data_IF_948870723053
#
_entry.id   IF_948870723053
#
_cell.length_a   1.000
_cell.length_b   1.000
_cell.length_c   1.000
_cell.angle_alpha   90.00
_cell.angle_beta   90.00
_cell.angle_gamma   90.00
#
_symmetry.space_group_name_H-M   'P 1'
#
loop_
_entity.id
_entity.type
_entity.pdbx_description
1 polymer ?
#
# COMPACT_ATOMS: atom_id res chain seq x y z
N UNK A 1 -0.53 20.21 8.31
CA UNK A 1 0.76 21.32 9.14
C UNK A 1 0.12 21.84 10.33
N UNK A 2 -0.69 22.73 9.94
CA UNK A 2 -1.06 24.13 10.48
C UNK A 2 -1.70 23.28 12.11
N UNK A 3 -2.68 22.30 11.90
CA UNK A 3 -3.52 21.45 13.48
C UNK A 3 -2.18 21.00 14.03
N UNK A 4 -0.83 20.61 13.79
CA UNK A 4 0.40 19.92 14.43
C UNK A 4 0.69 21.34 15.05
N UNK A 5 0.85 22.03 14.56
CA UNK A 5 1.59 23.66 14.84
C UNK A 5 0.83 24.34 16.38
N UNK A 6 -0.50 24.01 16.27
CA UNK A 6 -1.59 24.48 17.27
C UNK A 6 -1.52 23.73 18.42
N UNK A 7 -1.13 22.25 18.45
CA UNK A 7 -1.33 21.15 19.37
C UNK A 7 0.16 21.91 20.46
N UNK A 8 1.38 22.07 20.19
CA UNK A 8 2.30 22.21 20.17
C UNK A 8 2.74 23.90 20.80
N UNK A 9 1.90 24.80 20.31
CA UNK A 9 2.28 26.87 20.71
C UNK A 9 1.25 27.12 21.25
N UNK A 10 0.58 25.50 22.62
CA UNK A 10 -0.57 25.91 23.48
C UNK A 10 -0.13 27.00 24.54
N UNK A 11 1.09 27.53 25.00
CA UNK A 11 1.86 28.43 25.19
C UNK A 11 3.00 29.45 24.92
N UNK A 12 3.10 30.61 24.73
CA UNK A 12 4.20 31.40 23.95
C UNK A 12 5.55 30.34 24.17
N UNK A 13 6.14 30.40 23.30
CA UNK A 13 7.45 29.95 23.66
C UNK A 13 8.10 31.32 23.64
N UNK A 14 8.99 30.72 25.01
CA UNK A 14 10.13 31.85 25.14
C UNK A 14 10.91 32.64 24.25
N UNK A 15 11.24 33.15 24.08
CA UNK A 15 12.37 34.04 22.86
C UNK A 15 14.19 33.39 23.24
N UNK A 16 14.40 33.45 24.51
CA UNK A 16 15.45 32.99 25.04
C UNK A 16 15.82 31.27 25.62
N UNK A 17 17.22 30.87 25.53
CA UNK A 17 16.98 29.77 25.83
C UNK A 17 17.25 29.47 27.45
N UNK A 18 16.47 28.74 27.58
CA UNK A 18 16.71 28.21 29.00
C UNK A 18 15.03 28.88 30.01
N UNK A 19 14.51 29.32 29.52
CA UNK A 19 14.11 30.39 30.23
C UNK A 19 12.47 29.36 30.23
N UNK A 20 12.24 28.85 29.14
CA UNK A 20 10.51 27.40 29.66
C UNK A 20 11.22 26.70 30.43
N UNK A 21 10.30 26.85 31.32
CA UNK A 21 10.56 25.36 32.65
C UNK A 21 8.61 25.05 33.37
N UNK A 22 8.73 23.82 33.68
CA UNK A 22 7.45 23.47 33.82
C UNK A 22 7.22 23.41 35.31
N UNK A 23 6.01 23.31 35.61
CA UNK A 23 5.67 23.32 37.45
C UNK A 23 6.57 22.86 38.86
N UNK A 24 7.92 21.85 37.96
CA UNK A 24 8.80 21.18 38.97
C UNK A 24 10.02 21.85 39.06
N UNK A 25 10.78 22.81 37.89
CA UNK A 25 11.41 23.63 37.60
C UNK A 25 12.33 23.36 36.11
N UNK A 26 11.80 22.01 35.47
CA UNK A 26 12.71 20.97 34.57
C UNK A 26 12.47 22.36 33.45
N UNK A 27 13.35 22.13 32.59
CA UNK A 27 13.74 22.66 31.28
C UNK A 27 12.81 22.41 30.85
N UNK A 28 11.90 22.80 29.45
CA UNK A 28 10.85 22.46 28.93
C UNK A 28 11.63 22.63 27.14
N UNK A 29 12.30 22.11 25.93
CA UNK A 29 12.46 22.57 24.91
C UNK A 29 11.04 21.64 24.08
N UNK A 30 11.04 22.25 23.00
CA UNK A 30 10.21 22.53 21.56
C UNK A 30 11.37 21.79 20.39
N UNK A 31 10.91 21.15 19.64
CA UNK A 31 12.13 20.76 18.32
C UNK A 31 11.18 20.27 17.20
N UNK A 32 11.56 20.23 15.78
CA UNK A 32 10.52 20.08 14.56
C UNK A 32 12.05 19.16 13.90
N UNK A 33 11.53 18.06 13.42
CA UNK A 33 12.61 17.84 12.29
C UNK A 33 11.97 17.56 11.38
N UNK A 34 12.08 17.55 10.06
CA UNK A 34 11.86 17.18 8.64
C UNK A 34 12.40 15.72 7.85
N UNK A 35 11.59 15.02 7.55
CA UNK A 35 12.22 13.92 6.58
C UNK A 35 11.67 13.94 5.33
N UNK A 36 12.38 13.36 3.76
CA UNK A 36 11.65 12.95 3.59
C UNK A 36 12.45 11.57 2.58
N UNK A 37 11.74 10.84 1.68
CA UNK A 37 12.51 9.44 1.82
C UNK A 37 11.67 9.27 0.36
N UNK A 38 12.50 8.60 -0.64
CA UNK A 38 12.50 7.61 -2.03
C UNK A 38 11.01 6.68 -1.89
N UNK A 39 10.30 6.86 -2.62
CA UNK A 39 9.38 5.98 -3.09
C UNK A 39 10.26 4.62 -3.84
N UNK A 40 11.29 3.83 -3.74
CA UNK A 40 12.05 3.16 -4.49
C UNK A 40 11.02 1.56 -4.68
N UNK A 41 10.90 1.38 -5.93
CA UNK A 41 11.11 -0.05 -6.43
C UNK A 41 11.82 -0.81 -6.42
N UNK A 42 12.39 -2.04 -6.44
CA UNK A 42 13.36 -2.67 -6.52
C UNK A 42 12.45 -4.19 -7.96
N UNK A 43 13.24 -4.99 -8.53
CA UNK A 43 12.39 -6.04 -8.99
C UNK A 43 11.65 -6.90 -8.44
N UNK A 44 10.67 -7.37 -8.50
CA UNK A 44 9.12 -8.56 -8.18
C UNK A 44 9.02 -8.83 -9.32
N UNK A 45 8.34 -9.75 -9.13
CA UNK A 45 7.30 -11.01 -9.47
C UNK A 45 6.33 -11.72 -8.66
N UNK A 46 5.03 -11.73 -9.39
CA UNK A 46 3.93 -12.28 -8.88
C UNK A 46 3.10 -13.13 -10.16
N UNK A 47 2.47 -14.20 -9.84
CA UNK A 47 1.25 -15.08 -10.37
C UNK A 47 0.09 -14.33 -9.45
N UNK A 48 -0.60 -14.41 -10.34
CA UNK A 48 -2.24 -14.63 -9.96
C UNK A 48 -3.56 -15.27 -10.91
N UNK A 49 -4.17 -16.17 -10.08
CA UNK A 49 -5.30 -17.21 -10.73
C UNK A 49 -6.34 -16.35 -10.58
N UNK A 50 -7.35 -17.45 -11.37
CA UNK A 50 -9.11 -16.59 -11.01
C UNK A 50 -9.61 -17.63 -11.55
N UNK A 51 -10.63 -18.47 -10.19
CA UNK A 51 -11.01 -19.61 -10.50
C UNK A 51 -12.60 -19.30 -11.21
N UNK A 52 -12.81 -20.25 -11.77
CA UNK A 52 -14.61 -20.59 -11.91
C UNK A 52 -15.39 -20.46 -10.82
N UNK A 53 -15.02 -21.09 -9.58
CA UNK A 53 -15.74 -20.82 -8.34
C UNK A 53 -16.04 -19.17 -7.79
N UNK A 54 -15.23 -18.41 -8.27
CA UNK A 54 -14.81 -17.28 -8.18
C UNK A 54 -13.77 -16.75 -7.06
N UNK A 55 -12.97 -18.13 -6.95
CA UNK A 55 -11.68 -17.53 -5.86
C UNK A 55 -10.41 -17.26 -6.30
N UNK A 56 -9.76 -16.45 -6.07
CA UNK A 56 -8.93 -15.95 -6.46
C UNK A 56 -7.40 -16.32 -5.19
N UNK A 57 -6.38 -16.66 -6.29
CA UNK A 57 -5.35 -17.13 -5.84
C UNK A 57 -4.29 -16.44 -6.24
N UNK A 58 -3.26 -15.55 -5.63
CA UNK A 58 -1.95 -14.54 -5.25
C UNK A 58 -0.65 -15.32 -4.85
N UNK A 59 0.14 -16.06 -5.76
CA UNK A 59 1.39 -16.25 -5.27
C UNK A 59 2.82 -15.41 -5.22
N UNK A 60 3.84 -15.15 -4.27
CA UNK A 60 4.73 -14.64 -4.27
C UNK A 60 5.45 -15.19 -3.21
N UNK A 61 6.88 -14.80 -3.14
CA UNK A 61 8.12 -15.05 -2.32
C UNK A 61 8.22 -13.71 -1.47
N UNK A 62 6.87 -13.26 -0.83
CA UNK A 62 7.00 -12.33 0.16
C UNK A 62 7.40 -12.57 1.51
N UNK A 63 8.22 -11.80 2.29
CA UNK A 63 8.59 -11.56 3.30
C UNK A 63 7.94 -11.09 4.02
N UNK A 64 6.97 -11.28 5.64
CA UNK A 64 6.61 -10.83 6.44
C UNK A 64 7.47 -10.93 7.96
N UNK A 65 8.01 -9.89 8.57
CA UNK A 65 8.95 -10.07 9.99
C UNK A 65 8.14 -8.87 10.94
N UNK A 66 6.55 -9.04 10.52
CA UNK A 66 6.14 -8.40 11.44
C UNK A 66 5.85 -6.97 11.10
N UNK A 67 5.94 -6.57 10.00
CA UNK A 67 5.37 -5.15 9.32
C UNK A 67 4.22 -5.37 9.42
N UNK A 68 3.67 -6.75 9.05
CA UNK A 68 2.06 -6.93 8.08
C UNK A 68 1.97 -6.73 6.95
N UNK A 69 3.48 -7.22 6.09
CA UNK A 69 3.15 -7.05 4.94
C UNK A 69 2.13 -8.03 3.69
N UNK A 70 2.20 -9.39 4.66
CA UNK A 70 1.36 -10.25 3.92
C UNK A 70 -0.02 -9.90 3.74
N UNK A 71 -0.42 -8.75 4.79
CA UNK A 71 -2.13 -8.50 5.19
C UNK A 71 -2.19 -7.43 4.20
N UNK A 72 -1.09 -6.15 3.77
CA UNK A 72 -1.38 -5.42 2.79
C UNK A 72 -1.34 -5.69 1.70
N UNK A 73 -0.38 -7.05 1.16
CA UNK A 73 -0.25 -7.37 -0.39
C UNK A 73 -1.61 -8.14 -0.48
N UNK A 74 -1.99 -9.55 0.45
CA UNK A 74 -3.65 -9.63 0.06
C UNK A 74 -4.83 -8.32 0.04
N UNK A 75 -4.75 -7.68 0.25
CA UNK A 75 -5.68 -6.56 0.46
C UNK A 75 -5.19 -5.84 -1.04
N UNK A 76 -4.31 -5.73 -1.72
CA UNK A 76 -4.00 -5.15 -2.90
C UNK A 76 -4.20 -6.24 -4.16
N UNK A 77 -4.13 -7.73 -3.60
CA UNK A 77 -4.38 -8.75 -4.85
C UNK A 77 -5.94 -8.97 -4.72
N UNK A 78 -6.42 -8.71 -4.28
CA UNK A 78 -8.63 -8.64 -3.70
C UNK A 78 -8.85 -7.15 -4.77
N UNK A 79 -8.20 -6.14 -4.66
CA UNK A 79 -8.71 -5.27 -5.29
C UNK A 79 -8.21 -5.30 -6.77
N UNK A 80 -7.02 -5.83 -6.75
CA UNK A 80 -6.86 -6.19 -8.63
C UNK A 80 -7.34 -7.19 -9.38
N UNK A 81 -7.74 -7.68 -8.88
CA UNK A 81 -8.63 -8.95 -8.91
C UNK A 81 -9.91 -8.35 -8.76
N UNK A 82 -10.45 -7.52 -8.52
CA UNK A 82 -11.93 -7.07 -8.18
C UNK A 82 -12.38 -7.96 -7.24
N UNK A 83 -11.98 -8.95 -6.52
CA UNK A 83 -12.43 -9.67 -5.01
C UNK A 83 -12.93 -9.43 -3.71
N UNK A 84 -14.07 -10.06 -3.53
CA UNK A 84 -14.36 -9.34 -1.57
C UNK A 84 -12.74 -10.60 -1.11
N UNK A 85 -12.25 -9.89 -0.06
CA UNK A 85 -10.96 -10.55 0.57
C UNK A 85 -11.07 -11.65 0.94
N UNK A 86 -11.97 -12.39 1.18
CA UNK A 86 -12.38 -14.16 1.96
C UNK A 86 -12.14 -14.59 0.82
N UNK A 87 -12.41 -14.23 -0.84
CA UNK A 87 -12.49 -14.90 -1.56
C UNK A 87 -11.04 -15.12 -2.33
N UNK A 88 -10.19 -14.49 -1.78
CA UNK A 88 -8.82 -14.60 -2.23
C UNK A 88 -7.55 -15.74 -1.34
N UNK A 89 -7.62 -16.24 -2.06
CA UNK A 89 -5.99 -17.19 -1.23
C UNK A 89 -4.94 -16.65 -1.67
N UNK A 90 -4.21 -16.28 -0.64
CA UNK A 90 -2.85 -15.68 -0.65
C UNK A 90 -1.74 -16.79 -0.23
N UNK A 91 -0.86 -16.84 -0.99
CA UNK A 91 0.41 -17.62 -0.84
C UNK A 91 1.79 -17.05 -0.69
N UNK A 92 3.05 -17.32 0.38
CA UNK A 92 3.60 -16.92 0.47
C UNK A 92 4.60 -17.58 1.19
N UNK A 93 5.92 -16.70 1.49
CA UNK A 93 6.96 -17.44 2.20
C UNK A 93 7.47 -18.57 1.49
N UNK A 94 7.37 -19.30 0.89
CA UNK A 94 8.24 -20.27 -0.19
C UNK A 94 9.14 -19.45 -1.16
N UNK A 95 10.91 -20.25 -1.08
CA UNK A 95 11.53 -19.47 -1.97
C UNK A 95 11.40 -20.22 -3.42
N UNK A 96 10.49 -21.23 -3.76
CA UNK A 96 9.67 -21.97 -5.13
C UNK A 96 8.59 -20.56 -5.82
N UNK A 97 8.21 -20.03 -4.81
CA UNK A 97 7.09 -18.89 -5.75
C UNK A 97 7.81 -17.64 -6.10
N UNK A 98 6.85 -17.24 -6.97
CA UNK A 98 7.85 -16.13 -7.53
C UNK A 98 8.61 -14.77 -6.93
N UNK A 99 9.49 -14.22 -7.01
CA UNK A 99 10.64 -13.69 -6.32
C UNK A 99 10.02 -12.20 -6.08
N UNK A 100 9.42 -12.22 -5.16
CA UNK A 100 8.95 -10.74 -4.51
C UNK A 100 9.86 -9.68 -4.49
N UNK A 101 10.94 -9.60 -4.70
CA UNK A 101 12.05 -8.64 -4.41
C UNK A 101 12.69 -8.87 -2.83
N UNK A 102 13.14 -7.86 -2.57
CA UNK A 102 13.88 -7.15 -0.95
C UNK A 102 12.69 -6.85 -0.17
N UNK A 103 12.72 -7.84 1.04
CA UNK A 103 11.59 -6.93 1.90
C UNK A 103 13.07 -5.82 2.94
N UNK A 104 13.18 -4.81 2.30
CA UNK A 104 14.45 -3.83 2.77
C UNK A 104 14.46 -2.60 2.00
N UNK A 105 14.41 -1.11 2.51
CA UNK A 105 14.12 -0.03 1.88
C UNK A 105 13.43 0.63 1.86
N UNK A 106 11.93 0.25 3.09
CA UNK A 106 10.84 0.56 2.89
C UNK A 106 10.32 0.30 1.08
N UNK A 107 10.85 -0.21 0.96
CA UNK A 107 10.21 -0.90 -0.89
C UNK A 107 9.52 -1.95 -0.92
N UNK A 108 9.48 -2.69 0.13
CA UNK A 108 9.17 -4.45 -0.21
C UNK A 108 6.76 -3.98 -0.52
N UNK A 109 6.34 -3.02 0.10
CA UNK A 109 5.33 -3.54 -0.34
C UNK A 109 5.23 -2.49 -1.97
N UNK A 110 5.86 -1.47 -2.02
CA UNK A 110 5.49 -0.77 -3.57
C UNK A 110 5.99 -1.68 -4.45
N UNK A 111 7.32 -2.69 -4.46
CA UNK A 111 7.46 -3.39 -5.04
C UNK A 111 6.67 -5.06 -5.15
N UNK A 112 6.39 -5.84 -4.38
CA UNK A 112 5.32 -7.23 -4.41
C UNK A 112 4.01 -6.39 -4.82
N UNK A 113 3.40 -5.42 -4.49
CA UNK A 113 2.19 -4.56 -4.12
C UNK A 113 1.69 -4.33 -5.92
N UNK A 114 3.22 -3.59 -6.46
CA UNK A 114 3.24 -3.30 -7.94
C UNK A 114 3.13 -4.74 -8.87
N UNK A 115 4.14 -5.78 -8.44
CA UNK A 115 3.72 -7.26 -9.00
C UNK A 115 2.55 -7.80 -9.19
N UNK A 116 1.95 -7.41 -8.20
CA UNK A 116 0.62 -8.13 -7.76
C UNK A 116 -0.66 -7.66 -8.46
N UNK A 117 0.07 -6.35 -8.92
CA UNK A 117 -1.50 -5.27 -9.28
C UNK A 117 -0.84 -5.75 -10.78
N UNK A 118 -0.36 -6.01 -11.52
CA UNK A 118 0.42 -5.91 -12.79
C UNK A 118 -0.09 -7.64 -13.06
N UNK A 119 0.13 -8.73 -12.29
CA UNK A 119 -0.35 -9.72 -12.39
C UNK A 119 -2.23 -10.22 -12.92
N UNK A 120 -2.60 -9.41 -11.46
CA UNK A 120 -4.28 -9.12 -11.17
C UNK A 120 -5.03 -7.91 -13.01
N UNK A 121 -3.86 -7.23 -13.22
CA UNK A 121 -4.60 -6.44 -14.31
C UNK A 121 -4.21 -7.53 -15.74
N UNK A 122 -3.30 -8.43 -16.02
CA UNK A 122 -3.53 -9.13 -17.07
C UNK A 122 -4.53 -10.34 -16.71
N UNK A 123 -4.66 -11.39 -15.52
CA UNK A 123 -5.71 -11.85 -15.47
C UNK A 123 -7.10 -11.09 -16.03
N UNK A 124 -7.93 -9.66 -15.58
CA UNK A 124 -8.90 -9.33 -15.60
C UNK A 124 -8.47 -8.81 -17.14
N UNK A 125 -7.51 -8.39 -18.21
CA UNK A 125 -7.55 -8.43 -19.27
C UNK A 125 -7.89 -9.18 -20.24
N UNK A 126 -7.20 -10.35 -19.72
CA UNK A 126 -7.93 -11.77 -20.71
C UNK A 126 -8.94 -12.49 -20.28
N UNK A 127 -9.66 -12.05 -19.12
CA UNK A 127 -10.84 -12.15 -18.90
C UNK A 127 -11.87 -11.29 -19.96
N UNK A 128 -11.53 -9.81 -19.62
CA UNK A 128 -12.03 -8.62 -20.30
C UNK A 128 -12.33 -9.16 -22.12
N UNK A 129 -11.49 -9.32 -22.77
CA UNK A 129 -11.08 -10.10 -24.12
C UNK A 129 -11.57 -11.44 -24.08
N UNK A 130 -12.23 -12.26 -23.41
CA UNK A 130 -12.84 -13.18 -23.64
C UNK A 130 -14.45 -13.13 -23.83
N UNK A 131 -14.71 -11.96 -22.41
CA UNK A 131 -16.24 -11.97 -22.41
C UNK A 131 -16.65 -10.55 -23.83
N UNK A 132 -15.29 -9.59 -24.33
CA UNK A 132 -15.90 -9.00 -25.54
C UNK A 132 -15.68 -9.29 -26.55
N UNK A 133 -15.17 -10.64 -26.75
CA UNK A 133 -15.11 -11.72 -28.09
C UNK A 133 -16.24 -12.26 -28.36
N UNK A 134 -17.21 -12.53 -27.67
CA UNK A 134 -17.82 -14.12 -27.48
C UNK A 134 -19.70 -12.61 -27.56
N UNK A 135 -20.50 -12.35 -28.93
CA UNK A 135 -21.54 -12.51 -29.02
C UNK A 135 -22.95 -12.35 -27.64
N UNK A 136 -22.75 -13.48 -27.35
CA UNK A 136 -23.73 -14.30 -26.10
C UNK A 136 -23.08 -13.14 -24.67
N UNK A 137 -22.03 -12.11 -24.60
CA UNK A 137 -21.75 -11.97 -23.72
C UNK A 137 -22.51 -10.28 -23.48
N UNK A 138 -23.06 -9.69 -22.27
CA UNK A 138 -23.04 -8.13 -21.99
C UNK A 138 -22.28 -7.62 -22.78
N UNK A 139 -20.84 -7.64 -22.53
CA UNK A 139 -20.01 -6.80 -22.28
C UNK A 139 -19.07 -6.81 -24.19
N UNK A 140 -19.83 -7.62 -25.07
CA UNK A 140 -19.43 -7.68 -26.73
C UNK A 140 -19.07 -6.63 -26.94
N UNK A 141 -18.22 -6.59 -27.91
CA UNK A 141 -17.69 -5.25 -28.56
C UNK A 141 -17.56 -4.18 -27.51
N UNK A 142 -17.20 -4.13 -26.16
CA UNK A 142 -16.89 -2.93 -25.79
C UNK A 142 -15.33 -3.44 -25.46
N UNK A 143 -14.43 -1.67 -25.69
CA UNK A 143 -12.97 -2.01 -25.24
C UNK A 143 -12.10 -2.00 -23.88
N UNK A 144 -10.96 -2.53 -23.79
CA UNK A 144 -10.53 -2.64 -22.66
C UNK A 144 -10.57 -1.60 -21.61
N UNK A 145 -10.88 0.03 -22.30
CA UNK A 145 -10.85 0.82 -21.59
C UNK A 145 -12.49 0.49 -20.85
N UNK A 146 -12.86 0.15 -21.42
CA UNK A 146 -14.38 0.40 -21.01
C UNK A 146 -15.27 -0.85 -20.21
N UNK A 147 -14.38 -1.34 -19.45
CA UNK A 147 -14.33 -2.86 -18.43
C UNK A 147 -13.92 -2.09 -17.41
N UNK A 148 -15.08 -2.69 -15.86
CA UNK A 148 -14.28 -2.24 -14.49
C UNK A 148 -14.73 -3.93 -14.21
N UNK A 149 -13.51 -4.21 -13.18
CA UNK A 149 -14.09 -5.37 -12.26
C UNK A 149 -14.09 -5.20 -10.77
N UNK A 150 -14.83 -5.74 -10.43
CA UNK A 150 -15.81 -5.55 -9.07
C UNK A 150 -16.51 -6.81 -8.47
N UNK A 151 -16.39 -7.23 -7.28
CA UNK A 151 -17.22 -8.21 -6.71
C UNK A 151 -17.04 -9.64 -7.62
N UNK A 152 -16.38 -9.86 -7.95
CA UNK A 152 -16.29 -10.94 -9.16
C UNK A 152 -17.29 -10.97 -10.16
N UNK A 153 -17.24 -9.75 -10.58
CA UNK A 153 -17.87 -9.64 -11.72
C UNK A 153 -17.02 -8.46 -12.74
N UNK A 154 -17.21 -8.76 -14.20
CA UNK A 154 -16.77 -7.21 -14.95
C UNK A 154 -18.19 -6.66 -15.75
N UNK A 155 -18.29 -5.65 -15.78
CA UNK A 155 -19.06 -4.47 -15.68
C UNK A 155 -18.40 -3.38 -17.01
N UNK A 156 -19.36 -2.78 -18.02
CA UNK A 156 -19.16 -1.75 -18.50
C UNK A 156 -18.98 -0.44 -17.58
N UNK A 157 -18.20 0.09 -18.06
CA UNK A 157 -17.89 1.55 -17.69
C UNK A 157 -18.83 2.65 -17.70
N UNK A 158 -19.24 2.35 -18.81
CA UNK A 158 -20.46 3.21 -19.42
C UNK A 158 -21.92 3.17 -19.19
N UNK A 159 -22.32 1.51 -18.68
CA UNK A 159 -23.92 1.33 -18.12
C UNK A 159 -23.22 0.29 -17.53
N UNK A 160 -23.04 0.03 -16.04
CA UNK A 160 -22.56 -0.73 -14.83
C UNK A 160 -23.73 -1.99 -14.91
N UNK A 161 -25.24 -1.71 -14.55
CA UNK A 161 -26.56 -2.35 -15.20
C UNK A 161 -26.17 -3.89 -16.48
N UNK A 162 -24.40 -3.34 -17.18
CA UNK A 162 -24.44 -5.15 -18.15
C UNK A 162 -23.62 -4.97 -17.85
N UNK A 163 -23.29 -5.98 -17.39
CA UNK A 163 -22.46 -7.06 -16.75
C UNK A 163 -22.40 -8.59 -16.28
N UNK A 164 -21.25 -9.41 -15.76
CA UNK A 164 -21.46 -10.63 -16.17
C UNK A 164 -20.57 -10.78 -14.88
N UNK A 165 -20.93 -12.45 -14.31
CA UNK A 165 -20.26 -13.21 -13.61
C UNK A 165 -18.68 -13.66 -13.98
N UNK A 166 -17.47 -13.42 -13.35
CA UNK A 166 -16.29 -14.07 -13.75
C UNK A 166 -16.66 -15.65 -14.15
N UNK A 167 -17.49 -16.71 -13.22
CA UNK A 167 -17.91 -17.47 -13.70
C UNK A 167 -18.46 -17.73 -14.82
N UNK A 168 -19.28 -17.01 -15.42
CA UNK A 168 -20.19 -17.46 -16.58
C UNK A 168 -19.42 -16.83 -17.49
N UNK A 169 -18.03 -16.32 -17.37
CA UNK A 169 -17.46 -16.00 -18.63
C UNK A 169 -16.43 -16.91 -18.91
N UNK A 170 -16.03 -17.74 -17.69
CA UNK A 170 -14.59 -19.07 -17.83
C UNK A 170 -15.51 -19.93 -18.04
N UNK A 171 -16.58 -20.29 -17.62
CA UNK A 171 -17.37 -21.42 -17.79
C UNK A 171 -17.90 -21.62 -19.38
N UNK A 172 -18.58 -20.30 -20.21
CA UNK A 172 -18.73 -20.03 -21.51
C UNK A 172 -17.66 -20.47 -22.20
N UNK A 173 -16.54 -19.95 -22.26
CA UNK A 173 -15.07 -20.56 -22.38
C UNK A 173 -14.61 -21.48 -22.29
N UNK A 174 -14.88 -22.26 -21.44
CA UNK A 174 -14.46 -23.66 -20.89
C UNK A 174 -13.21 -23.15 -20.41
N UNK A 175 -12.94 -22.55 -19.65
CA UNK A 175 -11.48 -22.67 -18.62
C UNK A 175 -12.15 -23.02 -17.10
N UNK A 176 -11.10 -23.99 -16.37
CA UNK A 176 -11.30 -23.95 -15.36
C UNK A 176 -11.27 -22.90 -14.41
N UNK A 177 -9.62 -22.54 -14.74
CA UNK A 177 -9.28 -20.93 -14.15
C UNK A 177 -8.65 -20.44 -15.59
N UNK A 178 -7.78 -19.28 -14.87
CA UNK A 178 -7.11 -18.18 -16.26
C UNK A 178 -5.91 -17.21 -14.59
N UNK A 179 -4.59 -17.67 -15.69
CA UNK A 179 -3.69 -17.01 -14.67
C UNK A 179 -2.75 -16.06 -15.59
N UNK A 180 -2.72 -14.81 -14.64
CA UNK A 180 -1.42 -13.91 -15.02
C UNK A 180 -0.28 -13.34 -14.26
N UNK A 181 0.38 -13.25 -15.14
CA UNK A 181 2.07 -13.22 -14.80
C UNK A 181 1.93 -11.35 -14.06
N UNK A 182 3.03 -11.06 -13.27
CA UNK A 182 3.02 -9.10 -13.24
C UNK A 182 4.62 -9.13 -13.06
N UNK A 183 5.42 -8.30 -12.69
CA UNK A 183 6.41 -7.75 -12.46
C UNK A 183 6.49 -6.07 -12.45
N UNK A 184 7.24 -5.90 -11.12
CA UNK A 184 7.62 -4.57 -10.74
C UNK A 184 8.98 -4.04 -10.81
N UNK A 185 9.50 -2.82 -10.87
CA UNK A 185 10.51 -2.17 -10.89
C UNK A 185 11.31 -2.13 -11.83
N UNK A 186 12.49 -2.15 -11.62
CA UNK A 186 13.57 -1.72 -12.89
C UNK A 186 14.91 -2.00 -12.08
N UNK A 187 15.73 -0.61 -12.56
CA UNK A 187 17.03 -0.11 -11.52
C UNK A 187 15.79 1.49 -10.60
N UNK A 188 16.58 1.00 -9.55
CA UNK A 188 15.61 1.61 -8.67
C UNK A 188 16.18 3.04 -8.44
N UNK A 189 17.21 3.21 -8.94
CA UNK A 189 18.20 4.60 -8.96
C UNK A 189 18.14 5.28 -10.63
N UNK A 190 16.98 4.57 -11.26
CA UNK A 190 17.35 5.14 -12.78
C UNK A 190 16.30 6.70 -12.42
N UNK A 191 16.83 6.85 -13.50
CA UNK A 191 16.09 9.16 -13.68
C UNK A 191 14.65 8.47 -13.84
N UNK A 192 13.86 9.25 -12.82
CA UNK A 192 12.32 9.33 -13.03
C UNK A 192 11.48 10.29 -13.86
N UNK A 193 10.60 10.89 -14.61
CA UNK A 193 10.28 12.20 -14.96
C UNK A 193 9.24 12.87 -13.84
N UNK A 194 8.96 12.75 -12.77
CA UNK A 194 9.01 13.30 -11.26
C UNK A 194 9.71 12.02 -10.42
N UNK A 195 9.65 13.39 -9.15
CA UNK A 195 10.37 13.07 -8.03
C UNK A 195 9.25 11.96 -7.00
N UNK A 196 9.71 11.35 -6.49
CA UNK A 196 8.34 10.25 -5.45
C UNK A 196 8.68 10.02 -4.17
N UNK A 197 8.26 11.18 -3.48
CA UNK A 197 9.07 10.63 -1.84
C UNK A 197 7.90 10.58 -1.06
N UNK A 198 7.88 9.69 0.08
CA UNK A 198 7.09 10.29 1.50
C UNK A 198 7.67 11.79 1.78
N UNK A 199 6.75 12.17 3.06
CA UNK A 199 7.37 13.44 3.43
C UNK A 199 7.06 13.22 4.98
N UNK A 200 7.69 13.37 5.89
CA UNK A 200 7.19 13.62 7.47
C UNK A 200 7.71 14.57 8.48
N UNK A 201 7.52 15.03 9.24
CA UNK A 201 7.54 16.17 10.06
C UNK A 201 7.11 15.68 11.54
N UNK A 202 8.25 15.53 12.19
CA UNK A 202 8.05 15.13 14.19
C UNK A 202 8.38 16.32 14.80
N UNK A 203 7.22 16.89 15.36
CA UNK A 203 7.72 17.90 16.67
C UNK A 203 7.92 16.74 18.16
N UNK A 204 8.69 17.30 18.52
CA UNK A 204 9.06 16.88 20.01
C UNK A 204 9.12 17.99 21.06
N UNK A 205 8.68 17.34 22.23
CA UNK A 205 8.76 18.39 23.84
C UNK A 205 9.67 17.11 24.76
N UNK A 206 10.45 17.72 25.18
CA UNK A 206 11.45 17.51 26.10
C UNK A 206 11.22 18.26 27.13
N UNK A 207 11.75 17.43 28.48
CA UNK A 207 11.98 18.02 29.50
C UNK A 207 13.49 17.71 30.36
N UNK A 208 14.07 18.44 30.42
CA UNK A 208 15.92 18.00 31.16
C UNK A 208 15.87 18.61 32.34
N UNK A 209 16.46 18.35 33.26
CA UNK A 209 16.40 18.63 34.52
C UNK A 209 17.79 18.58 34.65
N UNK A 210 18.20 20.53 34.89
CA UNK A 210 19.56 20.62 34.56
C UNK A 210 20.65 20.06 36.30
N UNK A 211 19.84 19.30 36.72
CA UNK A 211 21.38 18.94 38.20
C UNK A 211 20.88 17.69 37.77
N UNK A 212 20.35 16.72 37.44
CA UNK A 212 20.93 15.27 36.95
C UNK A 212 21.67 14.84 35.65
N UNK A 213 21.32 16.16 34.55
CA UNK A 213 21.31 15.99 33.03
C UNK A 213 20.42 15.00 32.24
N UNK A 214 19.41 14.69 33.13
CA UNK A 214 18.85 13.45 32.26
C UNK A 214 17.53 14.80 31.17
N UNK A 215 17.62 13.76 30.41
CA UNK A 215 16.74 14.34 29.14
C UNK A 215 15.52 13.25 28.67
N UNK A 216 14.35 13.80 28.78
CA UNK A 216 13.32 12.76 28.65
C UNK A 216 11.97 13.36 27.83
N UNK A 217 11.76 12.61 26.56
CA UNK A 217 10.84 13.22 25.64
C UNK A 217 9.46 13.10 26.10
N UNK A 218 8.85 14.31 26.42
CA UNK A 218 7.41 14.12 26.94
C UNK A 218 6.35 13.91 26.16
N UNK A 219 6.22 13.95 24.98
CA UNK A 219 5.35 14.25 24.05
C UNK A 219 6.25 14.47 22.59
N UNK A 220 5.60 13.27 21.61
CA UNK A 220 5.76 13.21 20.11
C UNK A 220 4.55 13.63 19.05
N UNK A 221 4.87 14.45 18.49
CA UNK A 221 3.42 14.47 17.36
C UNK A 221 4.07 14.18 16.31
N UNK A 222 3.68 13.18 14.95
CA UNK A 222 4.24 12.73 13.75
C UNK A 222 3.14 13.72 13.05
N UNK A 223 3.64 14.19 11.93
CA UNK A 223 2.96 14.38 10.25
C UNK A 223 3.34 13.67 9.53
N UNK A 224 2.38 12.73 8.49
CA UNK A 224 3.36 11.70 7.75
C UNK A 224 2.44 12.18 6.20
N UNK A 225 3.08 11.80 5.02
CA UNK A 225 2.24 11.91 4.00
C UNK A 225 2.72 10.32 3.36
N UNK A 226 2.63 9.62 2.73
CA UNK A 226 2.80 8.40 2.30
C UNK A 226 2.32 8.23 1.06
N UNK A 227 1.57 8.62 0.59
CA UNK A 227 0.62 8.82 -0.86
C UNK A 227 -0.78 7.74 -0.44
N UNK A 228 -0.87 6.65 -1.11
CA UNK A 228 -2.40 6.40 -0.88
C UNK A 228 -2.03 4.97 0.05
N UNK A 229 -2.68 5.00 0.80
CA UNK A 229 -3.01 4.13 2.50
C UNK A 229 -3.38 3.01 2.16
N UNK A 230 -3.04 1.74 1.91
CA UNK A 230 -3.23 0.63 1.84
C UNK A 230 -3.88 0.25 2.89
N UNK A 231 -3.40 0.12 3.89
CA UNK A 231 -3.70 -0.22 5.87
C UNK A 231 -3.52 0.70 6.44
N UNK A 232 -4.32 1.25 6.87
CA UNK A 232 -4.33 2.40 8.02
C UNK A 232 -3.88 2.11 9.52
N UNK A 233 -4.06 0.83 10.07
CA UNK A 233 -3.67 0.31 11.42
C UNK A 233 -2.33 -0.10 11.16
N UNK A 234 -1.86 -0.85 9.71
CA UNK A 234 -0.22 -1.36 9.87
C UNK A 234 0.82 0.16 9.41
N UNK A 235 -0.06 1.56 8.92
CA UNK A 235 0.80 2.28 8.47
C UNK A 235 0.92 2.85 9.63
N UNK A 236 0.03 2.99 10.75
CA UNK A 236 -0.09 4.27 12.37
C UNK A 236 1.23 3.10 12.84
N UNK A 237 1.07 1.93 12.98
CA UNK A 237 2.29 1.02 14.07
C UNK A 237 3.54 1.32 13.55
N UNK A 238 3.66 1.41 11.86
CA UNK A 238 5.27 1.42 11.58
C UNK A 238 5.59 3.06 11.53
N UNK A 239 4.98 3.77 11.60
CA UNK A 239 5.01 5.17 12.16
C UNK A 239 5.00 5.20 13.41
N UNK A 240 4.25 4.76 14.65
CA UNK A 240 4.91 4.63 15.75
C UNK A 240 5.91 4.22 16.03
N UNK A 241 6.46 2.95 15.40
CA UNK A 241 8.07 2.34 15.71
C UNK A 241 8.94 3.41 15.38
N UNK A 242 8.94 3.55 14.25
CA UNK A 242 9.54 4.95 13.90
C UNK A 242 9.62 6.34 14.52
N UNK A 243 9.12 6.51 15.43
CA UNK A 243 9.41 7.69 16.27
C UNK A 243 9.63 7.04 17.68
N UNK A 244 9.92 5.51 18.15
CA UNK A 244 9.82 5.85 19.24
C UNK A 244 11.57 4.99 19.27
#
# INVERSE_FOLDING_TARGET
MRKVRRVLTGAGRALSPRQMRDENGLLVGWGLGTAVFPAVMFQGQARALLRRDRTGLVELGAQDMGQGAWTALAQIAADSLGLELEKLEFQSGSSDLPDAGIAGGSSHTATAGMAIHSAGAEVIAKLAELAMGDERSPLFGAGNAGVLARGGRLYRRDDESRGESYADILARAGFAEIEGRGSAGGDPFAQKPYAMYAHGAVFAEVKVDPELGQIRPTRLVGAFAAGTIINPRLVRSQYYGGMI
#
